data_IF_423953931151
#
_entry.id   IF_423953931151
#
_cell.length_a   1.000
_cell.length_b   1.000
_cell.length_c   1.000
_cell.angle_alpha   90.00
_cell.angle_beta   90.00
_cell.angle_gamma   90.00
#
_symmetry.space_group_name_H-M   'P 1'
#
loop_
_entity.id
_entity.type
_entity.pdbx_description
1 polymer ?
#
# COMPACT_ATOMS: atom_id res chain seq x y z
N UNK A 1 4.08 -17.10 -9.80
CA UNK A 1 4.54 -16.09 -8.55
C UNK A 1 3.64 -15.01 -9.17
N UNK A 2 3.06 -14.02 -8.45
CA UNK A 2 1.54 -13.18 -7.87
C UNK A 2 2.52 -11.72 -8.62
N UNK A 3 2.06 -11.98 -10.18
CA UNK A 3 2.36 -10.58 -10.51
C UNK A 3 2.43 -9.18 -9.59
N UNK A 4 1.82 -9.19 -8.57
CA UNK A 4 2.07 -7.99 -7.79
C UNK A 4 3.32 -8.56 -6.88
N UNK A 5 3.50 -9.49 -6.11
CA UNK A 5 4.99 -9.28 -5.21
C UNK A 5 6.06 -9.41 -6.44
N UNK A 6 5.92 -9.42 -7.74
CA UNK A 6 7.05 -9.04 -8.71
C UNK A 6 7.35 -7.82 -8.66
N UNK A 7 5.91 -6.86 -9.01
CA UNK A 7 5.79 -5.02 -9.39
C UNK A 7 6.07 -4.92 -7.99
N UNK A 8 6.21 -5.04 -6.82
CA UNK A 8 6.98 -4.66 -5.69
C UNK A 8 8.14 -4.88 -5.50
N UNK A 9 8.53 -5.40 -5.90
CA UNK A 9 9.87 -5.81 -5.60
C UNK A 9 10.87 -5.60 -6.68
N UNK A 10 10.13 -5.08 -8.06
CA UNK A 10 10.83 -4.24 -8.92
C UNK A 10 10.05 -3.15 -9.04
N UNK A 11 9.65 -2.60 -7.86
CA UNK A 11 9.66 -0.71 -7.08
C UNK A 11 10.23 -0.45 -6.54
N UNK A 12 11.10 -1.67 -5.58
CA UNK A 12 11.78 -1.62 -4.70
C UNK A 12 11.34 -1.12 -3.33
N UNK A 13 9.51 -1.91 -3.34
CA UNK A 13 9.17 -1.28 -2.54
C UNK A 13 8.91 -2.55 -1.17
N UNK A 14 8.80 -2.58 -0.15
CA UNK A 14 8.22 -3.68 0.78
C UNK A 14 6.81 -4.10 1.11
N UNK A 15 6.52 -5.73 0.45
CA UNK A 15 5.05 -6.21 0.24
C UNK A 15 4.78 -6.68 1.97
N UNK A 16 5.65 -6.22 2.96
CA UNK A 16 5.23 -6.23 4.25
C UNK A 16 4.58 -4.59 4.55
N UNK A 17 4.70 -3.57 4.05
CA UNK A 17 4.30 -2.18 3.95
C UNK A 17 2.61 -2.22 3.92
N UNK A 18 2.57 -1.36 4.78
CA UNK A 18 0.50 -0.97 4.44
C UNK A 18 0.66 0.05 4.02
N UNK A 19 -0.23 0.68 3.41
CA UNK A 19 -0.52 1.72 2.60
C UNK A 19 -1.89 2.54 3.09
N UNK A 20 -2.03 4.10 2.89
CA UNK A 20 -3.29 4.53 2.89
C UNK A 20 -4.10 4.78 1.28
N UNK A 21 -5.13 4.38 1.50
CA UNK A 21 -5.89 4.02 -0.08
C UNK A 21 -6.27 5.67 -0.50
N UNK A 22 -6.43 6.60 0.68
CA UNK A 22 -6.42 7.78 0.16
C UNK A 22 -5.99 8.40 0.10
N UNK A 23 -4.69 8.74 0.76
CA UNK A 23 -3.22 9.44 0.23
C UNK A 23 -1.78 8.75 -0.24
N UNK A 24 -2.04 7.62 -0.50
CA UNK A 24 -1.19 6.90 -1.28
C UNK A 24 0.08 6.77 -0.38
N UNK A 25 0.11 7.21 1.07
CA UNK A 25 1.22 7.02 2.15
C UNK A 25 1.33 5.69 2.38
N UNK A 26 2.65 5.93 2.70
CA UNK A 26 3.33 4.11 2.92
C UNK A 26 3.62 4.13 4.18
N UNK A 27 3.56 3.17 4.73
CA UNK A 27 3.82 2.68 6.59
C UNK A 27 4.01 1.39 6.94
N UNK A 28 5.30 1.18 7.32
CA UNK A 28 5.40 0.36 8.36
C UNK A 28 4.01 -1.09 8.44
N UNK A 29 3.98 -1.96 8.35
CA UNK A 29 3.05 -3.19 8.58
C UNK A 29 2.30 -3.36 9.71
N UNK A 30 2.74 -2.67 10.72
CA UNK A 30 2.24 -2.23 12.17
C UNK A 30 1.31 -1.14 12.18
N UNK A 31 1.58 -0.04 11.55
CA UNK A 31 0.95 1.18 11.02
C UNK A 31 -0.79 1.20 11.37
N UNK A 32 -1.71 1.24 11.59
CA UNK A 32 -2.97 0.74 11.22
C UNK A 32 -3.69 2.28 11.01
N UNK A 33 -3.20 3.25 11.35
CA UNK A 33 -3.62 4.68 11.37
C UNK A 33 -2.70 5.43 10.09
N UNK A 34 -3.18 6.46 9.36
CA UNK A 34 -3.00 7.12 8.34
C UNK A 34 -3.22 8.55 9.49
N UNK A 35 -1.49 9.51 9.66
CA UNK A 35 -1.86 10.33 10.50
C UNK A 35 -2.17 11.50 9.26
N UNK A 36 -1.51 11.54 8.40
CA UNK A 36 -2.05 12.76 7.67
C UNK A 36 -3.43 12.84 6.68
N UNK A 37 -4.26 11.45 6.97
CA UNK A 37 -5.66 11.41 6.64
C UNK A 37 -6.09 11.32 7.92
N UNK A 38 -5.94 11.63 8.97
CA UNK A 38 -6.87 11.38 10.56
C UNK A 38 -7.28 9.76 10.68
N UNK A 39 -7.67 8.79 9.62
CA UNK A 39 -8.05 7.94 9.81
C UNK A 39 -7.35 6.53 10.10
N UNK A 40 -8.28 5.61 10.23
CA UNK A 40 -7.47 4.04 10.14
C UNK A 40 -7.91 3.70 9.08
N UNK A 41 -9.04 3.31 8.68
CA UNK A 41 -9.84 2.71 7.88
C UNK A 41 -9.49 2.71 6.21
N UNK A 42 -8.65 3.90 5.96
CA UNK A 42 -8.23 3.99 4.74
C UNK A 42 -6.58 2.94 4.57
N UNK A 43 -5.79 2.51 5.66
CA UNK A 43 -4.57 1.86 5.63
C UNK A 43 -4.75 0.30 5.52
N UNK A 44 -4.33 -0.68 4.75
CA UNK A 44 -3.81 -1.70 4.72
C UNK A 44 -2.64 -2.15 3.67
N UNK A 45 -2.99 -3.52 3.24
CA UNK A 45 -1.40 -4.48 3.22
C UNK A 45 -1.36 -3.15 1.54
N UNK A 46 0.10 -3.26 1.45
CA UNK A 46 0.47 -2.93 0.26
C UNK A 46 -0.24 -4.03 -1.17
N UNK A 47 -0.03 -5.08 -1.08
CA UNK A 47 -0.10 -6.30 -1.98
C UNK A 47 -1.64 -6.19 -1.94
N UNK A 48 -2.55 -6.14 -0.86
CA UNK A 48 -4.20 -6.04 -0.92
C UNK A 48 -4.48 -4.74 -1.69
N UNK A 49 -3.72 -3.39 -1.36
CA UNK A 49 -4.20 -2.34 -1.97
C UNK A 49 -3.76 -2.59 -4.03
N UNK A 50 -2.72 -2.95 -3.93
CA UNK A 50 -2.39 -2.82 -5.51
C UNK A 50 -3.47 -3.85 -6.23
N UNK A 51 -3.83 -5.07 -5.13
CA UNK A 51 -4.96 -6.30 -5.84
C UNK A 51 -6.58 -5.43 -6.31
N UNK A 52 -6.62 -4.25 -5.14
CA UNK A 52 -7.89 -4.15 -5.25
C UNK A 52 -8.23 -2.77 -6.23
N UNK A 53 -6.97 -1.68 -6.32
CA UNK A 53 -6.81 -0.65 -6.93
C UNK A 53 -5.98 -0.63 -8.29
N UNK A 54 -5.63 -1.56 -8.10
CA UNK A 54 -4.55 -2.17 -9.28
C UNK A 54 -2.60 -1.15 -9.51
N UNK A 55 -1.95 -1.68 -9.77
CA UNK A 55 -0.58 -0.81 -9.71
C UNK A 55 -0.62 0.82 -9.99
N UNK A 56 -1.58 0.94 -11.05
CA UNK A 56 -1.62 2.10 -11.49
C UNK A 56 -2.18 3.24 -10.35
N UNK A 57 -2.63 2.67 -8.79
CA UNK A 57 -3.25 3.70 -8.19
C UNK A 57 -2.50 3.95 -7.27
N UNK A 58 -0.73 3.72 -7.58
CA UNK A 58 0.44 4.11 -6.61
C UNK A 58 0.64 5.26 -7.36
N UNK A 59 0.43 5.52 -8.71
CA UNK A 59 1.03 6.71 -9.54
C UNK A 59 0.31 7.84 -8.37
N UNK A 60 1.05 9.29 -8.02
CA UNK A 60 0.17 10.54 -7.70
C UNK A 60 0.57 11.50 -9.25
#
# INVERSE_FOLDING_TARGET
>A
MNDTMQFIDEQGLCAMDNICAFCITLFDGWNRFCPACKDYKGVMALPDFINTYGKEGLKR
#
